data_IF_034878625338
#
_entry.id   IF_034878625338
#
_cell.length_a   1.000
_cell.length_b   1.000
_cell.length_c   1.000
_cell.angle_alpha   90.00
_cell.angle_beta   90.00
_cell.angle_gamma   90.00
#
_symmetry.space_group_name_H-M   'P 1'
#
loop_
_entity.id
_entity.type
_entity.pdbx_description
1 polymer ?
#
# COMPACT_ATOMS: atom_id res chain seq x y z
N UNK A 1 2.97 -3.01 -0.96
CA UNK A 1 3.87 -2.97 -1.14
C UNK A 1 4.15 -3.76 0.37
N UNK A 2 3.80 -3.63 1.32
CA UNK A 2 4.22 -4.92 2.75
C UNK A 2 4.17 -6.16 2.33
N UNK A 3 3.47 -6.41 1.76
CA UNK A 3 3.06 -7.79 1.33
C UNK A 3 3.91 -8.26 -0.05
N UNK A 4 4.69 -7.87 -0.49
CA UNK A 4 5.66 -8.05 -1.69
C UNK A 4 6.82 -8.22 -0.92
N UNK A 5 7.34 -7.61 -0.06
CA UNK A 5 8.68 -7.23 0.86
C UNK A 5 8.26 -9.16 1.89
N UNK A 6 7.13 -8.81 2.58
CA UNK A 6 6.80 -10.77 2.95
C UNK A 6 7.36 -11.87 2.45
N UNK A 7 6.71 -11.77 1.14
CA UNK A 7 7.30 -12.68 0.38
C UNK A 7 8.59 -13.01 0.21
N UNK A 8 9.30 -11.81 -0.10
CA UNK A 8 10.63 -11.85 -0.24
C UNK A 8 11.51 -12.43 1.13
N UNK A 9 11.07 -11.84 1.84
CA UNK A 9 11.13 -12.17 3.95
C UNK A 9 11.20 -14.03 3.35
N UNK A 10 10.07 -14.15 3.20
CA UNK A 10 9.08 -15.63 3.52
C UNK A 10 10.58 -16.35 2.26
N UNK A 11 10.92 -15.99 1.13
CA UNK A 11 11.47 -17.16 0.26
C UNK A 11 13.09 -16.71 0.91
N UNK A 12 13.37 -16.06 1.91
CA UNK A 12 14.60 -16.09 2.36
C UNK A 12 14.52 -16.71 3.68
N UNK A 13 13.60 -16.64 4.18
CA UNK A 13 13.60 -17.56 5.66
C UNK A 13 13.53 -18.89 5.10
N UNK A 14 12.51 -19.36 4.43
CA UNK A 14 12.32 -20.69 4.07
C UNK A 14 13.47 -21.42 3.75
N UNK A 15 14.43 -20.65 2.97
CA UNK A 15 16.29 -20.97 2.61
C UNK A 15 16.76 -21.53 3.54
N UNK A 16 16.47 -20.92 4.81
CA UNK A 16 17.04 -21.20 6.14
C UNK A 16 16.95 -22.14 6.78
N UNK A 17 17.86 -23.23 7.14
CA UNK A 17 17.57 -24.66 8.03
C UNK A 17 16.64 -23.90 9.60
N UNK A 18 15.51 -25.28 9.20
CA UNK A 18 15.17 -25.06 10.52
C UNK A 18 14.38 -24.11 10.69
N UNK A 19 13.84 -23.09 9.85
CA UNK A 19 12.79 -21.76 10.07
C UNK A 19 11.65 -22.43 9.86
N UNK A 20 10.90 -23.44 9.33
CA UNK A 20 9.42 -23.63 9.18
C UNK A 20 8.74 -22.70 8.61
N UNK A 21 7.70 -22.61 9.28
CA UNK A 21 6.22 -22.17 8.72
C UNK A 21 6.88 -20.68 8.70
N UNK A 22 6.56 -20.03 7.46
CA UNK A 22 7.19 -18.09 7.84
C UNK A 22 5.85 -17.26 7.41
N UNK A 23 6.18 -16.54 8.02
CA UNK A 23 4.83 -15.29 7.88
C UNK A 23 4.59 -15.16 6.81
N UNK A 24 3.18 -14.99 6.34
CA UNK A 24 2.20 -14.28 5.42
C UNK A 24 1.43 -12.99 5.47
N UNK A 25 1.32 -11.95 4.63
CA UNK A 25 0.51 -11.02 4.77
C UNK A 25 -1.10 -11.50 3.72
N UNK A 26 -1.79 -11.70 4.26
CA UNK A 26 -3.17 -12.29 3.20
C UNK A 26 -3.31 -11.20 1.90
N UNK A 27 -4.04 -11.53 1.33
CA UNK A 27 -4.17 -10.80 -0.11
C UNK A 27 -5.67 -9.98 0.81
N UNK A 28 -5.69 -8.31 -0.05
CA UNK A 28 -7.10 -7.64 0.34
C UNK A 28 -6.91 -7.69 -0.89
N UNK A 29 -8.47 -7.36 -1.34
CA UNK A 29 -9.22 -7.23 -2.30
C UNK A 29 -9.87 -6.14 -2.60
N UNK A 30 -9.90 -5.05 -3.24
CA UNK A 30 -10.86 -4.14 -3.26
C UNK A 30 -11.70 -4.65 -4.43
N UNK A 31 -12.80 -4.70 -3.77
CA UNK A 31 -14.52 -4.32 -4.57
C UNK A 31 -15.13 -3.39 -5.36
N UNK A 32 -15.51 -3.05 -6.39
CA UNK A 32 -16.08 -2.08 -7.28
C UNK A 32 -17.06 -2.36 -7.61
N UNK A 33 -18.42 -1.41 -7.27
CA UNK A 33 -19.17 -1.03 -8.39
C UNK A 33 -19.15 -1.28 -10.12
N UNK A 34 -20.12 -1.51 -11.04
CA UNK A 34 -19.94 -1.34 -12.07
C UNK A 34 -19.90 -0.35 -12.36
N UNK A 35 -18.89 0.53 -13.59
CA UNK A 35 -18.72 1.41 -13.69
C UNK A 35 -18.10 2.62 -12.91
N UNK A 36 -17.59 1.90 -11.69
CA UNK A 36 -16.71 3.01 -10.85
C UNK A 36 -15.45 2.73 -10.67
N UNK A 37 -15.01 3.43 -10.73
CA UNK A 37 -13.38 3.36 -10.40
C UNK A 37 -12.60 3.50 -8.11
N UNK A 38 -13.67 3.77 -7.75
CA UNK A 38 -13.75 4.36 -6.69
C UNK A 38 -14.30 2.32 -5.93
N UNK A 39 -13.23 2.16 -4.96
CA UNK A 39 -13.72 0.66 -4.52
C UNK A 39 -14.51 1.38 -3.32
N UNK A 40 -15.82 0.38 -3.16
CA UNK A 40 -17.04 0.91 -1.86
C UNK A 40 -16.59 -0.33 -0.53
N UNK A 41 -15.76 -1.26 -1.16
CA UNK A 41 -15.67 -2.14 0.00
C UNK A 41 -14.64 -3.23 0.03
N UNK A 42 -13.74 -3.59 0.69
CA UNK A 42 -12.46 -4.29 1.25
C UNK A 42 -13.01 -6.10 1.41
N UNK A 43 -12.25 -7.05 1.02
CA UNK A 43 -12.47 -8.40 1.00
C UNK A 43 -11.27 -9.13 1.20
N UNK A 44 -10.92 -9.69 1.98
CA UNK A 44 -9.98 -10.69 2.53
C UNK A 44 -10.31 -12.17 3.37
N UNK A 45 -9.56 -13.42 3.23
CA UNK A 45 -9.68 -14.40 3.71
C UNK A 45 -10.04 -14.16 5.48
N UNK A 46 -10.95 -15.16 5.72
CA UNK A 46 -12.06 -15.25 7.23
C UNK A 46 -10.64 -15.86 7.71
N UNK A 47 -9.79 -15.78 8.74
CA UNK A 47 -9.03 -16.88 9.50
C UNK A 47 -9.60 -17.49 10.41
N UNK A 48 -10.93 -16.91 10.57
CA UNK A 48 -11.90 -18.48 11.40
C UNK A 48 -11.32 -18.44 13.12
N UNK A 49 -10.37 -17.73 13.47
CA UNK A 49 -10.00 -17.86 15.05
C UNK A 49 -9.44 -16.72 15.38
N UNK A 50 -10.26 -15.82 16.87
CA UNK A 50 -9.11 -15.04 17.19
C UNK A 50 -8.24 -14.68 16.87
N UNK A 51 -8.04 -13.27 16.33
CA UNK A 51 -6.14 -12.88 16.35
C UNK A 51 -5.72 -12.36 17.53
N UNK A 52 -4.29 -13.09 17.55
CA UNK A 52 -3.27 -12.62 18.47
C UNK A 52 -2.57 -11.36 17.59
N UNK A 53 -2.30 -10.19 18.28
CA UNK A 53 -1.91 -9.14 18.03
C UNK A 53 0.06 -9.29 18.08
N UNK A 54 0.35 -9.11 16.88
CA UNK A 54 2.08 -9.87 17.31
C UNK A 54 2.82 -8.89 17.26
N UNK A 55 2.89 -7.55 17.07
CA UNK A 55 2.81 -5.71 17.30
C UNK A 55 2.15 -5.24 17.61
N UNK A 56 2.45 -3.77 18.85
CA UNK A 56 1.38 -2.71 18.41
C UNK A 56 1.98 -1.47 18.83
N UNK A 57 1.26 -0.93 17.96
CA UNK A 57 2.00 0.37 17.60
C UNK A 57 2.27 1.57 19.19
N UNK A 58 1.71 1.05 20.09
CA UNK A 58 1.79 1.76 21.69
C UNK A 58 2.69 0.91 22.42
N UNK A 59 3.53 0.96 22.27
CA UNK A 59 5.17 0.45 22.73
C UNK A 59 5.73 1.43 24.00
N UNK A 60 4.71 2.56 24.30
CA UNK A 60 4.94 3.54 25.59
C UNK A 60 4.15 3.31 26.50
N UNK A 61 3.16 2.92 26.87
CA UNK A 61 2.50 2.37 27.98
C UNK A 61 2.02 1.38 28.65
N UNK A 62 2.62 0.20 28.15
CA UNK A 62 3.22 -1.25 28.74
C UNK A 62 3.97 -1.41 29.73
N UNK A 63 3.91 -1.60 31.13
CA UNK A 63 4.64 -1.84 31.51
C UNK A 63 6.07 -2.96 31.53
N UNK A 64 7.05 -3.33 31.39
CA UNK A 64 7.72 -4.56 30.93
C UNK A 64 7.03 -5.65 31.08
N UNK A 65 6.81 -6.59 30.07
CA UNK A 65 5.97 -7.97 30.19
C UNK A 65 7.11 -8.91 30.56
N UNK A 66 6.56 -9.25 31.74
CA UNK A 66 7.38 -10.47 32.58
C UNK A 66 7.92 -11.55 31.26
N UNK A 67 8.98 -11.69 31.23
CA UNK A 67 9.28 -12.81 29.88
C UNK A 67 8.27 -14.27 30.10
N UNK A 68 7.05 -13.79 29.36
CA UNK A 68 6.30 -14.68 28.41
C UNK A 68 6.51 -14.80 27.56
N UNK A 69 6.85 -16.57 27.04
CA UNK A 69 7.62 -17.12 26.12
C UNK A 69 6.34 -16.42 24.96
N UNK A 70 6.77 -15.68 24.29
CA UNK A 70 6.04 -14.96 23.12
C UNK A 70 5.98 -16.37 22.26
N UNK A 71 5.06 -16.41 21.25
CA UNK A 71 4.32 -17.38 20.54
C UNK A 71 5.50 -17.37 19.41
N UNK A 72 5.84 -18.52 18.98
CA UNK A 72 6.77 -19.16 17.81
C UNK A 72 6.28 -17.74 16.58
N UNK A 73 4.91 -17.74 16.44
CA UNK A 73 4.46 -16.97 15.15
C UNK A 73 4.90 -15.16 16.14
N UNK A 74 4.50 -14.91 16.99
CA UNK A 74 5.36 -13.35 17.37
C UNK A 74 6.97 -13.49 16.95
N UNK A 75 7.53 -14.45 17.75
CA UNK A 75 9.00 -14.01 17.27
C UNK A 75 9.17 -13.79 15.84
N UNK A 76 8.60 -14.85 15.11
CA UNK A 76 8.93 -14.72 13.78
C UNK A 76 8.06 -13.38 13.04
N UNK A 77 7.14 -12.87 13.34
CA UNK A 77 6.64 -11.78 12.97
C UNK A 77 7.49 -10.63 13.36
N UNK A 78 8.11 -10.38 14.77
CA UNK A 78 9.17 -9.35 15.07
C UNK A 78 10.31 -9.68 14.06
N UNK A 79 10.64 -11.04 13.50
CA UNK A 79 11.86 -11.22 13.16
C UNK A 79 11.55 -10.92 11.31
N UNK A 80 10.22 -10.79 11.09
CA UNK A 80 9.93 -10.05 9.56
C UNK A 80 9.98 -8.54 9.88
N UNK A 81 9.49 -7.83 11.01
CA UNK A 81 10.21 -6.32 11.00
C UNK A 81 11.40 -5.84 11.23
N UNK A 82 12.13 -6.44 11.75
CA UNK A 82 13.76 -6.56 11.89
C UNK A 82 14.41 -6.40 10.37
N UNK A 83 14.25 -7.64 10.38
CA UNK A 83 14.71 -7.97 8.53
C UNK A 83 14.41 -6.76 7.54
N UNK A 84 12.85 -6.08 7.55
CA UNK A 84 12.15 -5.22 6.74
C UNK A 84 13.11 -4.04 7.29
N UNK A 85 13.24 -3.24 8.29
CA UNK A 85 13.50 -2.07 8.74
C UNK A 85 15.70 -2.54 8.05
N UNK A 86 16.06 -3.51 8.09
CA UNK A 86 17.42 -3.04 7.60
C UNK A 86 17.38 -3.37 5.94
N UNK A 87 16.06 -4.32 5.72
CA UNK A 87 16.02 -4.21 3.92
C UNK A 87 15.83 -2.78 3.33
N UNK A 88 14.97 -2.15 3.90
CA UNK A 88 14.84 -0.26 3.57
C UNK A 88 15.67 0.64 3.84
N UNK A 89 16.95 -0.20 4.96
CA UNK A 89 17.99 0.95 5.73
C UNK A 89 17.37 2.12 6.60
N UNK A 90 16.42 1.38 7.62
CA UNK A 90 15.59 1.90 8.43
C UNK A 90 14.77 3.41 7.99
N UNK A 91 14.16 2.97 6.61
CA UNK A 91 12.78 4.21 6.09
C UNK A 91 11.64 3.26 5.53
N UNK A 92 11.56 2.22 6.56
CA UNK A 92 10.06 0.97 6.44
C UNK A 92 9.66 0.36 7.62
N UNK A 93 8.77 0.37 7.93
CA UNK A 93 8.33 -0.51 8.72
C UNK A 93 6.90 -1.20 8.87
N UNK A 94 6.65 -2.31 8.61
CA UNK A 94 5.03 -2.59 8.87
C UNK A 94 5.22 -2.95 10.79
N UNK A 95 3.55 -2.26 10.79
CA UNK A 95 3.41 -2.16 12.28
C UNK A 95 1.66 -2.65 12.65
N UNK A 96 1.10 -2.78 13.73
CA UNK A 96 -0.03 -3.63 14.00
C UNK A 96 -0.47 -4.61 13.22
N UNK A 97 0.61 -5.50 13.27
CA UNK A 97 0.66 -6.94 13.09
C UNK A 97 -0.23 -7.88 14.14
N UNK A 98 -1.47 -8.07 13.15
CA UNK A 98 -2.16 -9.38 14.23
C UNK A 98 -2.22 -10.18 12.95
N UNK A 99 -3.05 -11.26 13.63
CA UNK A 99 -3.68 -12.35 12.94
C UNK A 99 -3.21 -13.66 13.71
N UNK A 100 -3.88 -15.12 12.55
CA UNK A 100 -3.52 -16.19 13.16
C UNK A 100 -2.46 -16.81 12.74
N UNK A 101 -1.78 -17.72 13.76
CA UNK A 101 -0.45 -18.56 13.29
C UNK A 101 0.41 -17.65 12.56
N UNK A 102 1.37 -17.78 11.51
CA UNK A 102 1.95 -16.99 10.39
C UNK A 102 1.22 -16.24 9.46
N UNK A 103 -0.40 -16.40 9.51
CA UNK A 103 -1.17 -15.22 8.69
C UNK A 103 -1.51 -14.44 9.31
N UNK A 104 -0.88 -13.20 8.96
CA UNK A 104 -1.24 -11.78 9.07
C UNK A 104 -2.38 -10.58 8.59
N UNK A 105 -2.86 -9.64 8.42
CA UNK A 105 -4.07 -9.03 7.83
C UNK A 105 -3.81 -7.71 8.63
N UNK A 106 -4.36 -6.83 7.95
CA UNK A 106 -4.56 -4.98 8.71
C UNK A 106 -3.42 -4.82 8.77
N UNK A 107 -2.44 -4.94 8.82
CA UNK A 107 -1.07 -4.43 8.64
C UNK A 107 -0.85 -2.79 8.31
N UNK A 108 -0.09 -2.31 9.22
CA UNK A 108 -0.32 -0.47 9.01
C UNK A 108 1.21 -0.53 8.86
N UNK A 109 2.02 0.80 8.75
CA UNK A 109 3.13 0.82 7.66
C UNK A 109 3.45 2.83 8.27
N UNK A 110 4.86 2.27 9.32
CA UNK A 110 5.57 3.48 9.20
C UNK A 110 6.85 3.99 8.19
N UNK A 111 7.36 4.92 7.92
CA UNK A 111 7.45 5.34 7.01
C UNK A 111 8.47 6.63 7.61
N UNK A 112 9.78 6.94 7.15
CA UNK A 112 10.72 8.36 7.59
C UNK A 112 10.43 9.17 7.09
N UNK A 113 10.36 9.04 5.67
CA UNK A 113 9.87 10.26 5.16
C UNK A 113 7.99 10.49 4.60
N UNK A 114 7.50 11.65 4.31
CA UNK A 114 6.01 11.44 4.05
C UNK A 114 6.01 11.18 2.62
N UNK A 115 4.43 10.86 2.20
CA UNK A 115 4.09 10.62 0.78
C UNK A 115 4.58 9.08 0.48
N UNK A 116 4.77 8.23 1.08
CA UNK A 116 5.24 7.12 0.80
C UNK A 116 4.18 6.35 -0.43
N UNK A 117 4.27 6.54 -1.66
CA UNK A 117 3.24 5.79 -2.44
C UNK A 117 1.50 6.42 -2.42
N UNK A 118 1.66 7.85 -1.82
CA UNK A 118 0.91 8.17 -1.87
C UNK A 118 -0.09 8.85 -0.82
N UNK A 119 0.50 7.68 0.08
CA UNK A 119 -0.02 7.69 1.56
C UNK A 119 0.72 8.96 2.25
N UNK A 120 -0.06 10.03 3.18
CA UNK A 120 0.10 10.97 3.63
C UNK A 120 0.28 11.29 5.29
N UNK A 121 -0.22 9.66 5.64
CA UNK A 121 -0.68 9.26 6.98
C UNK A 121 -0.03 8.19 7.71
N UNK A 122 1.71 7.56 6.73
CA UNK A 122 2.49 6.83 6.90
C UNK A 122 3.44 7.07 7.66
N UNK A 123 3.74 9.06 7.86
CA UNK A 123 4.98 9.32 8.05
C UNK A 123 5.47 9.08 9.63
N UNK A 124 5.96 7.94 10.34
CA UNK A 124 6.55 7.66 11.81
C UNK A 124 7.50 7.79 11.94
N UNK A 125 8.71 8.62 11.74
CA UNK A 125 10.00 8.29 12.21
C UNK A 125 10.33 8.11 13.51
N UNK A 126 9.50 8.65 14.75
CA UNK A 126 9.73 8.44 15.90
C UNK A 126 9.32 6.59 16.16
N UNK A 127 8.64 6.34 15.66
CA UNK A 127 8.25 4.69 15.59
C UNK A 127 9.61 4.08 15.20
N UNK A 128 9.91 4.41 14.49
CA UNK A 128 11.02 3.66 13.46
C UNK A 128 12.44 3.85 14.37
N UNK A 129 12.59 4.86 15.01
CA UNK A 129 13.91 5.11 16.00
C UNK A 129 13.44 4.42 17.28
N UNK A 130 12.00 4.15 18.00
CA UNK A 130 11.50 3.32 18.80
C UNK A 130 11.71 2.03 18.83
N UNK A 131 11.23 1.40 17.37
CA UNK A 131 11.26 -0.06 17.12
C UNK A 131 13.00 -0.34 17.14
N UNK A 132 13.94 0.47 16.97
CA UNK A 132 15.64 0.27 16.23
C UNK A 132 15.87 0.42 17.81
N UNK A 133 15.57 0.79 18.92
CA UNK A 133 16.29 0.84 20.33
C UNK A 133 16.01 -0.24 21.17
N UNK A 134 14.70 -0.62 21.07
CA UNK A 134 13.56 -1.45 21.81
C UNK A 134 13.55 -2.89 21.16
N UNK A 135 13.84 -3.07 19.92
CA UNK A 135 13.63 -4.72 19.47
C UNK A 135 15.05 -5.61 20.16
N UNK A 136 14.91 -6.56 20.24
CA UNK A 136 15.33 -7.57 20.87
C UNK A 136 15.84 -8.46 20.07
N UNK A 137 16.69 -8.94 19.51
CA UNK A 137 16.89 -10.05 18.63
C UNK A 137 16.56 -11.21 18.79
N UNK A 138 15.70 -12.08 18.52
CA UNK A 138 15.29 -13.72 19.27
C UNK A 138 15.60 -14.57 18.20
N UNK A 139 15.59 -16.01 18.42
CA UNK A 139 16.32 -17.23 17.68
C UNK A 139 16.49 -17.05 16.06
N UNK A 140 15.50 -16.75 15.77
CA UNK A 140 14.91 -16.19 14.31
C UNK A 140 15.69 -15.66 13.58
N UNK A 141 15.60 -14.17 14.53
CA UNK A 141 16.77 -12.86 13.50
C UNK A 141 18.61 -13.72 13.66
N UNK A 142 18.69 -14.52 14.76
CA UNK A 142 20.27 -15.37 14.63
C UNK A 142 20.04 -15.97 13.12
N UNK A 143 18.88 -17.14 13.46
CA UNK A 143 19.00 -17.82 12.16
C UNK A 143 19.16 -17.06 10.73
N UNK A 144 18.78 -15.98 10.43
CA UNK A 144 18.81 -15.17 9.45
C UNK A 144 20.44 -14.54 9.59
N UNK A 145 20.89 -13.98 10.51
CA UNK A 145 22.01 -13.90 10.75
C UNK A 145 21.71 -12.43 10.33
N UNK A 146 20.75 -11.58 11.39
CA UNK A 146 20.65 -10.53 10.89
C UNK A 146 21.40 -9.44 11.91
N UNK A 147 22.06 -8.20 11.48
CA UNK A 147 22.69 -7.66 12.11
C UNK A 147 21.91 -6.63 13.34
N UNK A 148 22.15 -7.17 14.46
CA UNK A 148 21.55 -6.41 15.80
C UNK A 148 21.30 -5.12 15.27
N UNK A 149 20.22 -4.41 16.02
CA UNK A 149 20.42 -2.72 15.85
C UNK A 149 20.67 -2.35 17.02
N UNK A 150 20.83 -1.42 16.96
CA UNK A 150 22.11 -0.49 18.12
C UNK A 150 20.73 -0.32 19.39
N UNK A 151 21.37 -1.37 20.54
CA UNK A 151 21.05 -0.73 22.20
C UNK A 151 21.64 0.36 22.23
N UNK A 152 21.14 0.68 23.55
CA UNK A 152 21.35 2.29 23.83
C UNK A 152 23.28 2.84 23.99
N UNK A 153 23.83 2.37 23.40
CA UNK A 153 25.51 2.11 23.74
C UNK A 153 25.98 1.30 22.49
N UNK A 154 26.31 2.07 21.41
CA UNK A 154 26.93 1.67 20.57
C UNK A 154 27.46 2.65 18.98
N UNK A 155 28.12 3.76 19.53
CA UNK A 155 28.95 4.56 18.61
C UNK A 155 29.77 4.20 18.10
N UNK A 156 30.07 3.80 16.67
CA UNK A 156 30.58 4.28 15.62
C UNK A 156 30.28 3.61 14.53
N UNK A 157 30.75 4.04 13.31
CA UNK A 157 30.32 3.68 11.71
C UNK A 157 30.42 2.94 11.10
N UNK A 158 29.66 3.16 10.37
CA UNK A 158 29.32 1.47 9.09
C UNK A 158 30.23 1.01 8.54
N UNK A 159 30.36 -0.13 8.32
CA UNK A 159 31.11 -1.02 7.61
C UNK A 159 30.00 -1.49 6.34
N UNK A 160 30.28 -0.92 5.05
CA UNK A 160 29.35 -1.49 4.34
C UNK A 160 29.17 -1.94 4.08
N UNK A 161 27.58 -3.01 4.57
CA UNK A 161 26.77 -3.99 3.94
C UNK A 161 27.03 -4.61 2.48
N UNK A 162 27.03 -6.15 1.96
CA UNK A 162 26.88 -6.36 0.53
C UNK A 162 26.01 -5.97 0.33
N UNK A 163 25.94 -5.41 -0.82
CA UNK A 163 24.06 -4.86 -1.50
C UNK A 163 23.09 -5.55 -1.68
N UNK A 164 21.87 -5.95 -0.60
CA UNK A 164 20.66 -6.21 -1.30
C UNK A 164 19.80 -5.29 -2.34
N UNK A 165 20.07 -5.44 -3.60
CA UNK A 165 19.47 -4.66 -4.80
C UNK A 165 18.01 -4.58 -4.09
N UNK A 166 17.52 -3.54 -3.70
CA UNK A 166 15.74 -3.28 -3.31
C UNK A 166 15.46 -2.72 -4.99
N UNK A 167 14.17 -3.54 -5.38
CA UNK A 167 13.49 -3.12 -6.52
C UNK A 167 12.93 -1.82 -6.31
N UNK A 168 13.34 -1.18 -6.41
CA UNK A 168 13.13 0.54 -6.27
C UNK A 168 12.46 0.54 -7.78
N UNK A 169 11.28 0.73 -8.04
CA UNK A 169 9.96 1.03 -9.40
C UNK A 169 10.64 2.37 -9.91
N UNK A 170 11.46 2.49 -11.05
CA UNK A 170 12.40 3.67 -11.40
C UNK A 170 12.15 2.99 -12.79
N UNK A 171 11.21 2.95 -13.46
CA UNK A 171 11.33 3.37 -15.08
C UNK A 171 10.54 4.21 -15.79
N UNK A 172 10.92 5.85 -15.40
CA UNK A 172 10.97 6.75 -16.56
C UNK A 172 11.39 7.21 -17.79
N UNK A 173 11.11 6.66 -18.80
CA UNK A 173 11.68 7.31 -20.17
C UNK A 173 11.29 5.60 -21.20
N UNK A 174 11.39 6.36 -22.49
CA UNK A 174 11.11 7.60 -23.05
C UNK A 174 9.72 7.43 -24.06
N UNK A 175 8.63 8.33 -24.39
CA UNK A 175 7.78 8.66 -25.42
C UNK A 175 8.16 8.08 -26.69
N UNK A 176 7.98 7.55 -27.20
CA UNK A 176 8.17 7.16 -28.94
C UNK A 176 6.90 6.13 -28.99
N UNK A 177 6.20 7.20 -29.70
CA UNK A 177 5.23 6.50 -30.54
C UNK A 177 6.05 5.86 -32.04
N UNK A 178 5.52 4.85 -32.55
CA UNK A 178 5.62 3.58 -33.47
C UNK A 178 4.32 4.41 -34.69
N UNK A 179 5.14 5.51 -35.31
CA UNK A 179 4.06 5.47 -36.90
C UNK A 179 4.80 5.12 -37.94
N UNK A 180 4.55 3.86 -38.69
CA UNK A 180 4.78 3.30 -39.78
C UNK A 180 5.21 4.44 -41.36
N UNK A 181 6.21 4.50 -41.45
CA UNK A 181 6.70 5.09 -42.73
C UNK A 181 5.91 4.51 -44.02
N UNK A 182 5.61 5.63 -44.89
CA UNK A 182 5.29 5.53 -45.90
C UNK A 182 5.99 6.66 -47.29
N UNK A 183 6.80 5.84 -47.75
CA UNK A 183 7.45 6.83 -49.28
C UNK A 183 6.51 7.89 -49.91
N UNK A 184 7.12 8.84 -50.65
CA UNK A 184 6.57 9.42 -51.28
C UNK A 184 7.44 10.83 -52.06
N UNK A 185 7.35 10.76 -53.14
CA UNK A 185 9.21 11.46 -54.35
C UNK A 185 8.72 13.01 -53.77
N UNK A 186 9.88 13.51 -54.20
CA UNK A 186 9.69 15.10 -54.85
C UNK A 186 9.21 16.10 -55.66
N UNK A 187 8.96 16.90 -55.65
CA UNK A 187 9.07 18.54 -56.11
C UNK A 187 8.00 18.94 -56.51
N UNK A 188 7.84 20.28 -57.08
CA UNK A 188 8.39 21.61 -56.65
C UNK A 188 7.33 23.06 -56.24
N UNK A 189 7.54 24.18 -56.02
CA UNK A 189 7.18 24.98 -55.65
C UNK A 189 6.48 26.09 -56.61
N UNK A 190 5.35 27.00 -56.29
CA UNK A 190 5.06 27.96 -57.00
C UNK A 190 3.82 28.80 -55.96
N UNK A 191 4.42 30.05 -55.65
CA UNK A 191 3.41 31.51 -55.94
C UNK A 191 1.44 31.00 -55.47
N UNK A 192 1.62 31.91 -54.14
CA UNK A 192 0.04 32.74 -53.58
C UNK A 192 -0.52 33.64 -54.83
N UNK A 193 -1.30 34.35 -54.81
CA UNK A 193 -2.73 34.63 -53.89
C UNK A 193 -4.02 34.52 -54.13
N UNK A 194 -4.34 34.85 -52.98
CA UNK A 194 -5.94 35.22 -52.41
C UNK A 194 -7.14 34.76 -53.12
N UNK A 195 -8.29 34.96 -52.74
CA UNK A 195 -9.90 35.30 -53.06
C UNK A 195 -10.65 35.25 -51.97
N UNK A 196 -11.36 35.83 -51.32
CA UNK A 196 -12.28 35.96 -50.33
C UNK A 196 -13.75 35.16 -50.53
N UNK A 197 -14.13 34.62 -49.54
CA UNK A 197 -15.89 34.64 -49.58
C UNK A 197 -16.04 34.03 -48.49
N UNK A 198 -16.70 35.00 -46.93
CA UNK A 198 -18.11 34.27 -46.04
C UNK A 198 -18.98 35.16 -47.14
N UNK A 199 -20.18 34.78 -46.84
CA UNK A 199 -20.81 34.87 -45.59
C UNK A 199 -22.31 33.92 -45.08
N UNK A 200 -22.42 33.65 -44.12
CA UNK A 200 -24.05 33.81 -43.69
C UNK A 200 -24.71 32.88 -42.83
N UNK A 201 -25.01 32.48 -41.97
CA UNK A 201 -25.69 31.75 -41.56
C UNK A 201 -27.81 31.70 -41.87
N UNK A 202 -28.70 30.99 -41.51
CA UNK A 202 -30.04 31.32 -40.92
C UNK A 202 -30.58 30.59 -40.03
N UNK A 203 -31.25 31.10 -39.05
CA UNK A 203 -31.86 29.92 -38.01
C UNK A 203 -33.47 29.29 -38.90
N UNK A 204 -33.81 28.34 -37.45
CA UNK A 204 -35.65 28.16 -37.18
C UNK A 204 -35.71 26.71 -36.82
N UNK A 205 -35.77 26.79 -35.21
CA UNK A 205 -36.74 26.60 -34.36
C UNK A 205 -37.91 25.81 -34.38
N UNK A 206 -38.45 25.39 -33.58
CA UNK A 206 -39.48 24.42 -33.08
C UNK A 206 -39.88 22.61 -33.22
N UNK A 207 -40.13 22.35 -32.32
CA UNK A 207 -41.34 22.53 -31.80
C UNK A 207 -40.79 21.48 -30.26
N UNK A 208 -41.40 21.93 -29.22
CA UNK A 208 -41.62 20.90 -27.46
C UNK A 208 -42.82 20.08 -27.76
N UNK A 209 -42.36 19.04 -27.16
CA UNK A 209 -44.00 18.61 -26.16
C UNK A 209 -43.48 17.23 -25.09
N UNK A 210 -43.68 17.80 -24.15
CA UNK A 210 -43.93 16.67 -23.00
C UNK A 210 -45.33 17.44 -21.97
N UNK A 211 -46.29 17.07 -22.09
CA UNK A 211 -47.42 17.53 -20.84
C UNK A 211 -47.32 16.42 -20.04
N UNK A 212 -47.71 17.06 -18.27
CA UNK A 212 -47.87 15.84 -17.39
C UNK A 212 -49.48 16.03 -17.27
N UNK A 213 -50.23 15.83 -16.73
CA UNK A 213 -51.80 16.10 -15.94
C UNK A 213 -51.07 15.55 -14.55
N UNK A 214 -51.91 16.59 -13.97
CA UNK A 214 -52.05 16.36 -11.97
C UNK A 214 -53.39 15.10 -11.53
N UNK A 215 -52.91 14.61 -10.72
CA UNK A 215 -54.42 13.65 -9.67
C UNK A 215 -54.14 14.42 -8.39
N UNK A 216 -55.14 14.34 -7.60
CA UNK A 216 -55.24 14.87 -6.48
C UNK A 216 -55.68 14.09 -5.75
N UNK A 217 -55.27 14.11 -4.10
CA UNK A 217 -55.61 14.53 -2.94
C UNK A 217 -56.54 13.31 -2.39
N UNK A 218 -56.46 12.95 -1.07
CA UNK A 218 -57.16 12.22 -0.16
C UNK A 218 -56.33 12.14 1.00
N UNK A 219 -57.23 12.55 2.08
CA UNK A 219 -56.54 12.61 3.65
C UNK A 219 -57.45 11.78 4.11
N UNK A 220 -56.65 11.23 5.41
CA UNK A 220 -57.37 11.01 6.88
C UNK A 220 -56.59 10.98 7.80
N UNK A 221 -56.59 11.50 9.14
CA UNK A 221 -55.94 11.26 10.16
C UNK A 221 -57.24 10.36 11.28
N UNK A 222 -56.26 9.65 12.30
CA UNK A 222 -56.78 9.94 13.47
C UNK A 222 -55.69 8.72 14.60
N UNK A 223 -55.29 9.37 15.56
CA UNK A 223 -55.47 8.53 17.02
C UNK A 223 -54.22 7.62 17.30
N UNK A 224 -53.13 7.54 18.34
CA UNK A 224 -52.78 7.04 19.17
C UNK A 224 -52.10 7.58 20.55
N UNK A 225 -52.46 6.84 21.83
CA UNK A 225 -52.16 7.79 23.10
C UNK A 225 -51.08 7.40 23.81
N UNK A 226 -49.90 8.22 24.06
CA UNK A 226 -49.64 8.16 25.43
C UNK A 226 -48.32 9.50 25.98
#
# INVERSE_FOLDING_TARGET
MSREYCKIFAAEARAAPGFGDVPEIIPLYLIYRPANNIPYATLEEDLGKPMESYCSREWGFAAAPAASSSSEAVQKCQTFQHWLYLWTNGSFLVTDLAGVNWKMTDVQIATKLRGYQGLKESCFPALLDQFASSHQCNTFCEMLGLKPLKGPEAAHPQAKAKGSKSPSAGRRGPQLSPQPQRKGPPSPQKSAPSSKATPQASEAVATQLLGQPPIQDGGSKAQGMR
#
